data_IF_250428741301
#
_entry.id   IF_250428741301
#
_cell.length_a   1.000
_cell.length_b   1.000
_cell.length_c   1.000
_cell.angle_alpha   90.00
_cell.angle_beta   90.00
_cell.angle_gamma   90.00
#
_symmetry.space_group_name_H-M   'P 1'
#
loop_
_entity.id
_entity.type
_entity.pdbx_description
1 polymer ?
#
# COMPACT_ATOMS: atom_id res chain seq x y z
N UNK A 1 -29.26 -28.91 -4.67
CA UNK A 1 -29.51 -27.43 -4.67
C UNK A 1 -27.81 -26.57 -5.05
N UNK A 2 -27.54 -26.08 -6.07
CA UNK A 2 -26.29 -25.49 -5.97
C UNK A 2 -26.05 -23.78 -5.79
N UNK A 3 -25.19 -23.76 -4.50
CA UNK A 3 -25.17 -22.95 -3.70
C UNK A 3 -23.74 -22.47 -4.83
N UNK A 4 -24.08 -21.03 -5.59
CA UNK A 4 -23.27 -20.36 -5.94
C UNK A 4 -22.32 -19.45 -5.37
N UNK A 5 -21.32 -19.64 -4.93
CA UNK A 5 -20.46 -18.86 -4.41
C UNK A 5 -20.51 -17.72 -5.05
N UNK A 6 -21.11 -16.27 -4.82
CA UNK A 6 -20.57 -15.33 -5.40
C UNK A 6 -19.07 -14.91 -5.14
N UNK A 7 -17.83 -15.00 -5.93
CA UNK A 7 -16.58 -14.57 -5.60
C UNK A 7 -17.09 -12.69 -5.60
N UNK A 8 -17.38 -12.09 -3.87
CA UNK A 8 -17.19 -10.55 -4.22
C UNK A 8 -15.84 -10.12 -4.09
N UNK A 9 -15.06 -10.14 -5.15
CA UNK A 9 -14.08 -9.50 -5.17
C UNK A 9 -13.93 -7.85 -4.01
N UNK A 10 -14.05 -7.79 -2.96
CA UNK A 10 -13.59 -6.74 -1.95
C UNK A 10 -12.37 -5.80 -2.92
N UNK A 11 -13.09 -5.19 -3.55
CA UNK A 11 -12.14 -3.97 -4.27
C UNK A 11 -11.82 -3.26 -2.68
N UNK A 12 -10.55 -3.44 -2.18
CA UNK A 12 -10.47 -2.50 -1.46
C UNK A 12 -9.32 -1.52 -1.91
N UNK A 13 -10.04 -0.23 -1.69
CA UNK A 13 -9.83 1.19 -1.87
C UNK A 13 -8.49 1.31 -0.89
N UNK A 14 -7.05 1.04 -2.06
CA UNK A 14 -6.07 1.94 -1.44
C UNK A 14 -5.74 2.53 0.13
N UNK A 15 -6.19 3.52 0.31
CA UNK A 15 -6.13 4.76 1.43
C UNK A 15 -4.41 4.99 0.81
N UNK A 16 -4.12 6.68 1.66
CA UNK A 16 -2.94 6.54 2.02
C UNK A 16 -2.46 5.55 2.39
N UNK A 17 -2.58 6.16 4.09
CA UNK A 17 -2.55 5.68 5.26
C UNK A 17 -1.99 4.21 5.17
N UNK A 18 -2.90 3.41 4.60
CA UNK A 18 -2.92 1.76 4.49
C UNK A 18 -1.69 1.54 3.33
N UNK A 19 -1.01 2.43 2.69
CA UNK A 19 -0.14 2.16 1.52
C UNK A 19 1.29 2.56 2.25
N UNK A 20 1.61 3.49 3.26
CA UNK A 20 2.03 3.69 4.11
C UNK A 20 2.48 2.65 4.83
N UNK A 21 1.50 2.06 5.81
CA UNK A 21 1.19 0.80 6.37
C UNK A 21 2.43 -0.69 6.31
N UNK A 22 1.68 -0.03 4.44
CA UNK A 22 2.50 -1.46 3.70
C UNK A 22 3.93 -1.20 3.84
N UNK A 23 4.25 0.32 3.34
CA UNK A 23 5.21 0.53 2.79
C UNK A 23 6.66 0.39 4.71
N UNK A 24 5.92 0.54 5.55
CA UNK A 24 6.21 0.09 6.70
C UNK A 24 6.94 -1.25 7.37
N UNK A 25 6.22 -2.04 6.42
CA UNK A 25 6.12 -3.86 6.95
C UNK A 25 7.58 -4.13 5.90
N UNK A 26 7.11 -3.52 4.64
CA UNK A 26 8.23 -4.08 3.95
C UNK A 26 9.46 -3.42 4.23
N UNK A 27 9.63 -2.35 4.97
CA UNK A 27 10.96 -1.65 5.27
C UNK A 27 11.37 -2.79 6.48
N UNK A 28 10.15 -2.94 7.47
CA UNK A 28 10.64 -3.70 8.87
C UNK A 28 11.37 -5.01 8.07
N UNK A 29 10.49 -5.95 6.93
CA UNK A 29 11.08 -7.43 6.49
C UNK A 29 12.74 -6.86 5.89
N UNK A 30 12.31 -5.65 4.98
CA UNK A 30 13.67 -5.45 4.66
C UNK A 30 15.48 -5.88 5.72
N UNK A 31 14.93 -5.13 7.26
CA UNK A 31 15.83 -5.22 8.04
C UNK A 31 15.96 -6.42 8.88
N UNK A 32 15.08 -7.58 8.29
CA UNK A 32 15.66 -8.78 8.79
C UNK A 32 16.06 -9.93 7.68
N UNK A 33 16.30 -9.37 6.35
CA UNK A 33 16.69 -9.49 5.21
C UNK A 33 18.35 -8.90 5.44
N UNK A 34 19.34 -10.68 4.92
CA UNK A 34 20.70 -10.61 4.42
C UNK A 34 20.63 -9.29 3.86
N UNK A 35 22.27 -8.96 3.74
CA UNK A 35 22.55 -7.52 2.55
C UNK A 35 22.52 -8.13 1.22
N UNK A 36 21.89 -7.45 0.23
CA UNK A 36 21.76 -8.33 -1.32
C UNK A 36 20.68 -8.38 -1.52
N UNK A 37 19.77 -9.01 -2.82
CA UNK A 37 18.98 -8.49 -3.47
C UNK A 37 17.96 -8.31 -3.48
N UNK A 38 17.45 -9.61 -2.07
CA UNK A 38 15.76 -9.40 -1.40
C UNK A 38 15.60 -8.09 -0.54
N UNK A 39 16.88 -7.88 0.09
CA UNK A 39 16.72 -6.52 0.63
C UNK A 39 16.96 -5.28 -0.17
N UNK A 40 17.38 -5.34 -1.21
CA UNK A 40 16.99 -4.23 -1.78
C UNK A 40 16.04 -4.08 -2.97
N UNK A 41 15.04 -5.61 -2.56
CA UNK A 41 14.06 -5.35 -3.65
C UNK A 41 12.98 -4.60 -2.57
N UNK A 42 13.22 -5.66 -1.34
CA UNK A 42 12.12 -4.98 -0.10
C UNK A 42 11.77 -3.36 -0.07
N UNK A 43 13.66 -2.85 -0.29
CA UNK A 43 13.07 -1.48 0.11
C UNK A 43 12.72 -0.34 -1.03
N UNK A 44 13.33 -0.94 -2.28
CA UNK A 44 12.39 -0.88 -3.83
C UNK A 44 10.77 -0.60 -3.13
N UNK A 45 10.39 -2.06 -2.94
CA UNK A 45 9.36 -2.10 -2.83
C UNK A 45 8.32 -1.00 -2.06
N UNK A 46 9.15 -0.78 -0.76
CA UNK A 46 8.71 -0.15 0.31
C UNK A 46 8.96 1.84 0.06
N UNK A 47 9.64 2.06 -0.87
CA UNK A 47 10.00 3.53 -1.52
C UNK A 47 9.10 3.35 -2.60
N UNK A 48 8.22 2.77 -3.30
CA UNK A 48 7.40 2.71 -4.12
C UNK A 48 6.33 3.14 -3.74
N UNK A 49 5.81 2.03 -2.29
CA UNK A 49 4.41 2.55 -1.82
C UNK A 49 4.46 4.02 -1.08
N UNK A 50 5.22 4.14 -1.11
CA UNK A 50 5.32 6.05 0.04
C UNK A 50 5.32 6.59 -1.16
N UNK A 51 5.91 6.69 -2.57
CA UNK A 51 5.36 7.61 -3.79
C UNK A 51 3.67 7.66 -4.05
N UNK A 52 3.20 6.20 -3.80
CA UNK A 52 2.19 6.03 -4.19
C UNK A 52 1.35 6.42 -3.21
N UNK A 53 1.86 6.09 -1.73
CA UNK A 53 0.84 7.15 -0.93
C UNK A 53 0.67 8.35 -0.76
N UNK A 54 2.07 9.52 -1.18
CA UNK A 54 1.82 10.36 -1.19
C UNK A 54 1.00 10.69 -2.37
N UNK A 55 1.21 10.38 -3.84
CA UNK A 55 0.28 10.93 -5.04
C UNK A 55 -0.83 10.39 -4.69
N UNK A 56 -1.58 9.61 -3.59
CA UNK A 56 -2.58 9.37 -3.44
C UNK A 56 -3.47 10.76 -2.62
N UNK A 57 -2.05 11.04 -1.83
CA UNK A 57 -2.62 12.02 -0.55
C UNK A 57 -2.95 13.67 -1.30
N UNK A 58 -1.96 13.76 -2.02
CA UNK A 58 -1.71 14.67 -3.07
C UNK A 58 -3.06 14.76 -4.16
N UNK A 59 -3.69 13.81 -4.68
CA UNK A 59 -4.73 13.78 -5.64
C UNK A 59 -6.25 13.53 -4.92
N UNK A 60 -5.96 13.61 -3.45
CA UNK A 60 -7.27 13.29 -3.14
C UNK A 60 -7.83 14.52 -2.99
N UNK A 61 -8.96 15.17 -3.16
CA UNK A 61 -9.24 16.56 -3.15
C UNK A 61 -9.28 16.90 -1.76
N UNK A 62 -8.42 18.01 -1.34
CA UNK A 62 -9.49 18.69 -0.17
C UNK A 62 -10.65 18.94 0.47
N UNK A 63 -11.14 17.54 0.64
CA UNK A 63 -12.74 17.47 0.92
C UNK A 63 -12.92 18.43 2.41
N UNK A 64 -12.44 19.65 2.23
CA UNK A 64 -12.55 20.77 3.36
C UNK A 64 -11.92 21.64 2.87
N UNK A 65 -12.90 22.96 2.51
CA UNK A 65 -13.35 23.73 3.27
C UNK A 65 -14.52 24.08 2.13
N UNK A 66 -15.47 23.54 1.74
CA UNK A 66 -16.72 24.56 1.14
C UNK A 66 -16.76 25.75 2.60
N UNK A 67 -16.29 27.19 2.06
CA UNK A 67 -16.90 28.09 2.79
C UNK A 67 -18.37 28.57 2.71
#
# INVERSE_FOLDING_TARGET
>A
MNLKRRNRTKTTFLTADHLDEQADARASEAKQLPEGEARQNALRNAAQLRVYAFMKRALAPQAVKSK
#
